data_IF_393945492682
#
_entry.id   IF_393945492682
#
_cell.length_a   1.000
_cell.length_b   1.000
_cell.length_c   1.000
_cell.angle_alpha   90.00
_cell.angle_beta   90.00
_cell.angle_gamma   90.00
#
_symmetry.space_group_name_H-M   'P 1'
#
loop_
_entity.id
_entity.type
_entity.pdbx_description
1 polymer ?
#
# COMPACT_ATOMS: atom_id res chain seq x y z
N UNK A 1 -4.80 12.97 -18.97
CA UNK A 1 -6.60 13.13 -19.18
C UNK A 1 -7.01 13.30 -18.60
N UNK A 2 -8.36 13.07 -18.54
CA UNK A 2 -9.42 13.44 -18.01
C UNK A 2 -11.05 12.65 -17.63
N UNK A 3 -11.65 12.60 -16.59
CA UNK A 3 -12.48 11.75 -16.61
C UNK A 3 -13.44 11.40 -17.34
N UNK A 4 -13.70 12.60 -18.31
CA UNK A 4 -14.87 13.31 -19.02
C UNK A 4 -14.78 14.05 -20.12
N UNK A 5 -14.86 13.94 -21.10
CA UNK A 5 -14.83 15.04 -22.19
C UNK A 5 -15.32 16.39 -21.51
N UNK A 6 -16.67 16.21 -20.56
CA UNK A 6 -16.65 17.98 -20.25
C UNK A 6 -15.91 18.30 -18.98
N UNK A 7 -14.80 17.28 -18.23
CA UNK A 7 -14.26 17.76 -17.07
C UNK A 7 -13.13 19.07 -17.03
N UNK A 8 -13.02 19.87 -16.44
CA UNK A 8 -11.90 20.60 -16.68
C UNK A 8 -9.98 20.57 -16.39
N UNK A 9 -10.64 19.56 -15.39
CA UNK A 9 -9.25 19.13 -14.97
C UNK A 9 -9.01 17.54 -15.05
N UNK A 10 -7.89 17.88 -15.11
CA UNK A 10 -6.57 15.98 -15.32
C UNK A 10 -7.04 16.13 -14.05
N UNK A 11 -6.75 14.19 -13.82
CA UNK A 11 -6.55 13.56 -12.66
C UNK A 11 -5.58 12.55 -13.23
N UNK A 12 -5.24 11.78 -12.09
CA UNK A 12 -4.23 10.81 -11.78
C UNK A 12 -5.07 9.67 -12.26
N UNK A 13 -6.34 9.33 -12.01
CA UNK A 13 -6.65 8.33 -12.19
C UNK A 13 -7.43 8.72 -13.59
N UNK A 14 -7.69 9.16 -13.93
CA UNK A 14 -7.96 9.16 -15.38
C UNK A 14 -7.04 8.93 -16.27
N UNK A 15 -5.42 9.82 -15.79
CA UNK A 15 -4.34 9.74 -16.62
C UNK A 15 -3.91 8.27 -16.70
N UNK A 16 -3.94 7.46 -15.83
CA UNK A 16 -3.34 6.00 -15.25
C UNK A 16 -4.17 5.01 -15.71
N UNK A 17 -5.50 5.58 -16.11
CA UNK A 17 -6.80 4.68 -16.42
C UNK A 17 -6.29 4.78 -18.17
N UNK A 18 -6.36 5.85 -18.98
CA UNK A 18 -5.89 5.74 -20.43
C UNK A 18 -4.52 5.50 -20.82
N UNK A 19 -3.24 5.53 -19.42
CA UNK A 19 -2.00 4.90 -20.27
C UNK A 19 -2.44 3.33 -20.19
N UNK A 20 -2.87 2.55 -19.00
CA UNK A 20 -3.63 1.15 -19.15
C UNK A 20 -3.67 0.86 -20.17
N UNK A 21 -5.52 1.48 -20.57
CA UNK A 21 -6.06 1.29 -21.60
C UNK A 21 -5.53 1.29 -23.17
N UNK A 22 -4.62 2.44 -23.59
CA UNK A 22 -3.40 2.85 -24.43
C UNK A 22 -2.64 1.12 -24.42
N UNK A 23 -2.02 0.50 -23.46
CA UNK A 23 -1.11 -0.58 -23.18
C UNK A 23 -2.05 -1.90 -23.59
N UNK A 24 -3.22 -1.48 -23.58
CA UNK A 24 -4.20 -2.75 -23.55
C UNK A 24 -4.43 -3.14 -25.42
N UNK A 25 -4.46 -1.74 -25.63
CA UNK A 25 -4.64 -1.47 -27.39
C UNK A 25 -3.43 -1.58 -27.96
N UNK A 26 -1.90 -1.68 -27.81
CA UNK A 26 -0.99 -1.77 -28.16
C UNK A 26 -0.46 -0.40 -28.77
N UNK A 27 -1.04 0.31 -28.17
CA UNK A 27 -0.30 2.12 -28.89
C UNK A 27 -0.14 3.03 -28.13
N UNK A 28 0.42 2.31 -26.14
CA UNK A 28 1.18 3.36 -25.67
C UNK A 28 2.45 3.46 -26.27
N UNK A 29 3.16 2.45 -26.46
CA UNK A 29 4.52 2.87 -27.39
C UNK A 29 4.65 3.98 -28.22
N UNK A 30 3.97 4.18 -29.12
CA UNK A 30 3.63 4.93 -30.28
C UNK A 30 2.67 6.31 -29.86
N UNK A 31 2.41 6.09 -28.81
CA UNK A 31 1.34 7.33 -28.33
C UNK A 31 2.34 8.36 -27.99
N UNK A 32 2.31 9.58 -28.09
CA UNK A 32 3.41 10.76 -28.75
C UNK A 32 3.54 11.65 -27.26
N UNK A 33 2.30 11.71 -25.91
CA UNK A 33 2.98 12.36 -25.28
C UNK A 33 3.62 11.52 -23.75
N UNK A 34 3.45 9.91 -24.05
CA UNK A 34 3.60 8.82 -22.86
C UNK A 34 4.54 9.95 -21.59
N UNK A 35 6.19 10.29 -22.40
CA UNK A 35 6.79 11.13 -21.34
C UNK A 35 6.13 12.03 -20.65
N UNK A 36 5.46 12.98 -20.68
CA UNK A 36 4.55 13.89 -21.11
C UNK A 36 3.64 13.71 -19.38
N UNK A 37 2.56 12.41 -20.00
CA UNK A 37 1.90 11.85 -18.60
C UNK A 37 2.86 11.06 -17.20
N UNK A 38 3.80 10.61 -17.86
CA UNK A 38 4.84 10.06 -16.92
C UNK A 38 5.33 11.06 -15.89
N UNK A 39 5.96 12.11 -16.33
CA UNK A 39 6.33 13.33 -15.49
C UNK A 39 5.57 13.64 -14.73
N UNK A 40 3.92 14.01 -15.52
CA UNK A 40 2.97 14.16 -14.96
C UNK A 40 2.46 13.69 -13.39
N UNK A 41 2.52 12.18 -13.65
CA UNK A 41 1.91 11.48 -12.82
C UNK A 41 3.25 11.60 -11.48
N UNK A 42 4.45 11.66 -11.83
CA UNK A 42 5.46 11.89 -10.98
C UNK A 42 5.41 12.79 -10.14
N UNK A 43 5.11 13.78 -10.46
CA UNK A 43 4.61 15.44 -9.82
C UNK A 43 3.51 15.35 -9.06
N UNK A 44 2.98 14.26 -8.88
CA UNK A 44 1.54 14.10 -7.81
C UNK A 44 1.97 13.60 -6.70
N UNK A 45 3.23 13.16 -6.53
CA UNK A 45 3.72 12.45 -4.85
C UNK A 45 3.78 13.60 -4.69
N UNK A 46 3.30 13.77 -3.20
CA UNK A 46 3.00 14.48 -2.12
C UNK A 46 4.32 14.56 -0.69
N UNK A 47 5.42 15.52 -1.04
CA UNK A 47 6.14 15.31 -0.31
C UNK A 47 6.27 15.87 0.59
N UNK A 48 4.76 16.90 1.17
CA UNK A 48 4.93 17.94 2.21
C UNK A 48 3.45 17.61 2.66
N UNK A 49 3.36 17.24 3.47
CA UNK A 49 1.86 17.97 3.94
C UNK A 49 1.56 17.96 5.58
N UNK A 50 0.60 18.40 5.89
CA UNK A 50 0.46 18.88 7.39
C UNK A 50 0.22 17.44 8.79
N UNK A 51 0.40 16.68 8.17
CA UNK A 51 -0.09 15.40 8.82
C UNK A 51 1.17 14.13 8.18
N UNK A 52 2.37 14.12 8.71
CA UNK A 52 3.04 12.91 7.56
C UNK A 52 2.93 11.81 7.74
N UNK A 53 1.87 11.18 7.67
CA UNK A 53 1.26 10.27 7.54
C UNK A 53 0.77 9.94 6.13
N UNK A 54 0.11 11.14 5.78
CA UNK A 54 0.02 11.48 3.85
C UNK A 54 1.28 11.36 3.05
N UNK A 55 2.26 11.92 3.92
CA UNK A 55 3.39 12.01 2.71
C UNK A 55 3.45 11.19 2.43
N UNK A 56 3.88 10.95 0.61
CA UNK A 56 4.08 9.61 -0.05
C UNK A 56 3.21 9.12 -0.90
N UNK A 57 2.09 9.55 -0.51
CA UNK A 57 0.41 9.16 -1.60
C UNK A 57 0.45 10.35 -2.49
N UNK A 58 -0.48 10.25 -3.11
CA UNK A 58 -0.18 10.84 -4.63
C UNK A 58 -1.83 11.40 -4.60
N UNK A 59 -1.26 12.48 -4.65
CA UNK A 59 -3.06 13.74 -4.89
C UNK A 59 -3.82 13.25 -6.30
N UNK A 60 -5.08 13.78 -6.49
CA UNK A 60 -5.49 13.30 -7.90
C UNK A 60 -5.40 14.66 -8.66
N UNK A 61 -5.29 15.34 -8.40
CA UNK A 61 -4.67 16.80 -9.33
C UNK A 61 -4.04 17.63 -8.59
N UNK A 62 -2.84 18.46 -9.86
CA UNK A 62 -2.11 19.52 -8.98
C UNK A 62 -2.52 19.99 -7.77
N UNK A 63 -1.93 20.10 -6.60
CA UNK A 63 -2.20 21.17 -5.29
C UNK A 63 -3.46 20.95 -4.60
N UNK A 64 -3.98 19.65 -4.85
CA UNK A 64 -5.59 19.45 -4.49
C UNK A 64 -5.51 19.07 -2.78
N UNK A 65 -4.24 18.88 -2.53
CA UNK A 65 -3.75 17.86 -1.38
C UNK A 65 -4.97 17.06 -0.42
N UNK A 66 -4.99 16.08 -1.23
CA UNK A 66 -6.05 14.94 -1.45
C UNK A 66 -4.94 13.26 -1.65
N UNK A 67 -3.99 13.47 -0.79
CA UNK A 67 -3.13 11.97 -0.88
C UNK A 67 -3.99 10.84 -0.66
N UNK A 68 -4.47 9.55 -1.29
CA UNK A 68 -4.96 8.31 -0.54
C UNK A 68 -4.92 7.68 -1.49
N UNK A 69 -5.08 6.39 -1.39
CA UNK A 69 -4.55 4.87 -1.38
C UNK A 69 -5.11 4.78 -3.17
N UNK A 70 -6.54 5.10 -3.30
CA UNK A 70 -7.14 4.76 -4.82
C UNK A 70 -6.04 5.58 -5.77
N UNK A 71 -5.66 6.75 -5.28
CA UNK A 71 -5.17 7.77 -6.40
C UNK A 71 -3.55 7.20 -6.94
N UNK A 72 -3.42 6.93 -5.69
CA UNK A 72 -2.11 6.28 -5.14
C UNK A 72 -1.89 4.76 -6.27
N UNK A 73 -2.31 3.81 -5.77
CA UNK A 73 -2.71 2.62 -6.42
C UNK A 73 -2.64 2.89 -8.23
N UNK A 74 -3.29 3.85 -8.58
CA UNK A 74 -3.65 4.30 -9.70
C UNK A 74 -2.25 4.77 -10.03
N UNK A 75 -1.64 5.90 -10.09
CA UNK A 75 -0.11 6.73 -10.28
C UNK A 75 0.43 5.30 -10.13
N UNK A 76 1.07 4.55 -8.69
CA UNK A 76 1.64 3.44 -9.18
C UNK A 76 1.67 2.38 -10.27
N UNK A 77 0.01 2.16 -10.09
CA UNK A 77 0.30 1.47 -11.16
C UNK A 77 1.15 1.62 -13.22
N UNK A 78 0.62 2.93 -13.42
CA UNK A 78 0.70 3.48 -14.57
C UNK A 78 2.33 3.69 -14.60
N UNK A 79 3.00 3.96 -13.10
CA UNK A 79 4.30 4.44 -13.58
C UNK A 79 5.32 3.03 -13.82
N UNK A 80 4.55 2.00 -13.20
CA UNK A 80 5.29 0.75 -12.90
C UNK A 80 5.30 0.13 -14.15
N UNK A 81 3.92 0.09 -15.39
CA UNK A 81 3.93 0.27 -16.90
C UNK A 81 4.89 0.73 -17.40
N UNK A 82 4.86 2.05 -17.40
CA UNK A 82 6.42 2.72 -18.46
C UNK A 82 7.55 2.27 -17.68
N UNK A 83 7.92 1.71 -16.65
CA UNK A 83 9.08 1.17 -15.92
C UNK A 83 9.57 2.63 -15.32
N UNK A 84 8.86 3.58 -14.98
CA UNK A 84 9.30 4.53 -14.16
C UNK A 84 8.77 4.79 -12.46
N UNK A 85 8.96 3.93 -12.05
CA UNK A 85 8.76 3.48 -10.21
C UNK A 85 10.52 4.01 -9.60
N UNK A 86 11.55 3.86 -10.25
CA UNK A 86 12.43 4.03 -9.95
C UNK A 86 12.63 5.74 -9.79
N UNK A 87 11.57 6.49 -10.52
CA UNK A 87 11.49 7.98 -9.80
C UNK A 87 10.44 8.22 -8.24
N UNK A 88 10.11 7.39 -8.03
CA UNK A 88 9.14 7.39 -7.06
C UNK A 88 9.78 7.67 -5.86
N UNK A 89 9.68 8.15 -4.59
CA UNK A 89 10.01 8.02 -3.54
C UNK A 89 9.46 6.70 -2.87
N UNK A 90 9.94 5.66 -2.78
CA UNK A 90 9.72 4.60 -2.93
C UNK A 90 9.53 4.32 -1.09
N UNK A 91 10.22 4.89 -0.31
CA UNK A 91 10.69 5.18 1.37
C UNK A 91 9.20 6.35 1.77
N UNK A 92 8.95 6.77 1.31
CA UNK A 92 7.41 7.42 1.49
C UNK A 92 6.39 7.17 1.36
N UNK A 93 6.00 6.40 -0.06
CA UNK A 93 5.53 5.96 -0.44
C UNK A 93 4.58 4.59 0.55
N UNK A 94 5.80 3.67 0.64
CA UNK A 94 5.50 2.59 1.71
C UNK A 94 4.95 3.03 2.77
N UNK A 95 5.65 3.84 3.46
CA UNK A 95 5.32 4.70 4.34
C UNK A 95 3.59 5.13 4.21
N UNK A 96 3.09 5.65 3.66
CA UNK A 96 2.06 6.51 3.23
C UNK A 96 1.38 5.22 3.73
N UNK A 97 1.51 4.18 2.46
CA UNK A 97 0.63 2.44 2.60
C UNK A 97 0.50 2.16 3.47
N UNK A 98 1.46 2.32 4.57
CA UNK A 98 1.51 1.15 6.18
C UNK A 98 0.42 1.74 6.98
N UNK A 99 0.51 3.20 6.61
CA UNK A 99 -0.26 4.61 7.95
C UNK A 99 -1.83 3.61 7.04
N UNK A 100 -2.10 3.34 5.80
CA UNK A 100 -3.46 3.68 5.37
C UNK A 100 -3.99 2.19 6.40
N UNK A 101 -3.43 1.39 7.33
CA UNK A 101 -3.80 0.12 7.84
C UNK A 101 -4.58 1.00 8.98
N UNK A 102 -5.71 0.14 8.87
CA UNK A 102 -6.91 0.27 9.86
C UNK A 102 -6.84 -0.82 11.06
N UNK A 103 -7.50 -0.27 12.44
CA UNK A 103 -7.65 -1.35 13.24
C UNK A 103 -8.10 -2.25 13.16
N UNK A 104 -8.77 -2.93 12.37
CA UNK A 104 -9.38 -4.21 11.50
C UNK A 104 -8.50 -5.30 10.86
N UNK A 105 -6.91 -3.84 10.77
CA UNK A 105 -6.04 -5.33 9.84
C UNK A 105 -6.08 -5.37 8.74
N UNK A 106 -7.45 -4.28 8.03
CA UNK A 106 -7.76 -3.87 6.58
C UNK A 106 -7.03 -2.85 6.53
N UNK A 107 -6.74 -2.43 5.05
CA UNK A 107 -6.37 -1.14 4.46
C UNK A 107 -7.89 -0.02 4.01
N UNK A 108 -7.67 0.77 4.57
CA UNK A 108 -8.35 2.50 3.90
C UNK A 108 -7.93 2.77 3.22
N UNK A 109 -9.20 3.92 2.37
CA UNK A 109 -8.42 5.15 1.31
C UNK A 109 -7.42 5.97 1.91
N UNK A 110 -7.53 6.43 3.76
CA UNK A 110 -6.77 7.23 4.24
C UNK A 110 -6.16 6.78 5.77
N UNK A 111 -5.08 7.12 5.96
CA UNK A 111 -4.87 6.89 7.07
C UNK A 111 -5.78 7.42 8.58
N UNK A 112 -5.59 6.23 9.60
CA UNK A 112 -6.15 7.19 10.50
C UNK A 112 -7.70 6.86 10.56
N UNK A 113 -8.25 5.70 9.53
CA UNK A 113 -9.76 5.37 9.49
C UNK A 113 -9.44 4.48 9.94
N UNK A 114 -10.98 4.04 10.78
CA UNK A 114 -11.19 2.53 11.55
C UNK A 114 -10.95 2.04 10.88
N UNK A 115 -11.98 1.53 9.85
CA UNK A 115 -11.95 0.08 9.17
C UNK A 115 -11.62 0.69 7.66
N UNK A 116 -11.33 -0.55 7.12
CA UNK A 116 -10.98 -0.86 6.24
C UNK A 116 -11.51 -1.62 4.75
N UNK A 117 -11.26 -2.16 3.65
CA UNK A 117 -12.11 -2.71 2.38
C UNK A 117 -11.42 -3.66 2.01
N UNK A 118 -11.59 -4.49 1.37
CA UNK A 118 -11.32 -5.90 1.05
C UNK A 118 -10.51 -5.56 -0.10
N UNK A 119 -10.98 -4.59 -1.21
CA UNK A 119 -10.37 -3.99 -2.91
C UNK A 119 -9.53 -2.59 -2.19
N UNK A 120 -9.65 -1.87 -1.34
CA UNK A 120 -8.30 -1.22 -0.54
C UNK A 120 -7.05 -1.82 -0.34
N UNK A 121 -7.43 -3.30 0.47
CA UNK A 121 -6.51 -3.82 0.98
C UNK A 121 -5.82 -4.80 -0.36
N UNK A 122 -6.41 -5.07 -1.42
CA UNK A 122 -5.90 -5.59 -2.36
C UNK A 122 -5.14 -4.18 -2.96
N UNK A 123 -5.62 -2.67 -3.18
CA UNK A 123 -4.26 -1.93 -3.87
C UNK A 123 -3.01 -1.87 -3.16
N UNK A 124 -3.42 -1.83 -1.62
CA UNK A 124 -2.09 -1.64 -0.83
C UNK A 124 -1.14 -2.44 -1.24
N UNK A 125 -1.71 -4.07 -1.17
CA UNK A 125 -0.77 -5.33 -1.49
C UNK A 125 -0.02 -4.78 -2.35
N UNK A 126 -0.86 -4.66 -3.84
CA UNK A 126 -0.70 -4.39 -5.06
C UNK A 126 0.92 -3.42 -5.24
N UNK A 127 0.68 -2.28 -4.64
CA UNK A 127 1.47 -0.79 -4.68
C UNK A 127 2.92 -1.66 -3.61
N UNK A 128 2.67 -1.87 -2.61
CA UNK A 128 3.77 -2.69 -1.66
C UNK A 128 4.54 -3.96 -2.43
N UNK A 129 4.04 -4.84 -3.85
CA UNK A 129 4.19 -5.57 -4.38
C UNK A 129 4.71 -5.17 -5.60
N UNK A 130 4.71 -3.82 -5.79
CA UNK A 130 5.35 -2.83 -7.16
C UNK A 130 6.23 -2.25 -6.95
N UNK A 131 6.99 -1.66 -5.35
CA UNK A 131 8.16 -1.07 -5.22
C UNK A 131 8.82 -2.43 -3.86
N UNK A 132 8.52 -3.81 -3.80
CA UNK A 132 8.89 -4.73 -3.15
C UNK A 132 8.65 -5.88 -2.28
N UNK A 133 8.65 -6.88 -1.97
CA UNK A 133 8.22 -8.17 -1.03
C UNK A 133 7.06 -7.55 -0.44
N UNK A 134 6.00 -7.60 -0.34
CA UNK A 134 4.74 -7.61 -0.07
C UNK A 134 4.73 -7.96 1.32
N UNK A 135 5.23 -9.34 1.69
CA UNK A 135 5.21 -10.36 2.61
C UNK A 135 6.18 -9.81 4.00
N UNK A 136 7.65 -9.42 3.13
CA UNK A 136 8.54 -8.72 3.85
C UNK A 136 8.22 -7.90 4.82
N UNK A 137 7.47 -6.56 3.76
CA UNK A 137 7.21 -5.13 4.06
C UNK A 137 6.13 -5.78 5.32
N UNK A 138 5.28 -6.30 4.90
CA UNK A 138 4.18 -6.63 6.25
C UNK A 138 4.79 -7.35 7.30
N UNK A 139 5.48 -8.08 7.27
CA UNK A 139 5.90 -8.80 8.16
C UNK A 139 6.99 -7.99 9.23
N UNK A 140 8.17 -7.54 8.61
CA UNK A 140 8.73 -6.16 9.25
C UNK A 140 7.90 -4.76 9.91
N UNK A 141 6.36 -4.50 9.60
CA UNK A 141 5.64 -3.16 10.10
C UNK A 141 5.02 -3.51 11.23
N UNK A 142 5.29 -2.63 12.36
CA UNK A 142 4.71 -2.90 13.22
C UNK A 142 2.92 -2.44 13.04
N UNK A 143 1.89 -3.58 13.40
CA UNK A 143 0.92 -2.67 13.09
C UNK A 143 0.43 -1.83 14.16
N UNK A 144 -0.26 -0.64 13.86
CA UNK A 144 -0.26 0.61 14.72
C UNK A 144 -1.37 0.64 16.23
N UNK A 145 -2.17 -0.86 15.75
CA UNK A 145 -3.40 -0.76 16.08
C UNK A 145 -2.89 -2.48 16.75
N UNK A 146 -1.52 -3.08 16.82
CA UNK A 146 -1.62 -3.87 17.04
C UNK A 146 -2.24 -4.04 19.56
N UNK A 147 -2.74 -4.66 19.97
CA UNK A 147 -3.11 -4.71 21.59
C UNK A 147 -2.36 -5.50 22.10
N UNK A 148 -1.27 -6.20 21.73
CA UNK A 148 -0.03 -6.23 22.42
C UNK A 148 1.44 -5.62 21.93
N UNK A 149 2.17 -5.66 23.01
CA UNK A 149 3.55 -5.12 22.66
C UNK A 149 4.35 -5.60 21.99
N UNK A 150 5.10 -4.94 20.43
CA UNK A 150 5.45 -5.48 19.45
C UNK A 150 6.74 -6.78 19.89
N UNK A 151 7.02 -7.16 20.76
CA UNK A 151 7.51 -8.36 21.67
C UNK A 151 6.99 -9.11 22.18
N UNK A 152 5.82 -9.59 22.38
CA UNK A 152 4.84 -10.06 23.54
C UNK A 152 3.93 -10.97 22.21
N UNK A 153 4.90 -12.04 21.28
CA UNK A 153 3.90 -12.92 20.44
C UNK A 153 3.65 -14.17 21.50
N UNK A 154 1.51 -13.45 21.35
CA UNK A 154 0.87 -14.42 22.13
C UNK A 154 1.09 -15.58 21.15
N UNK A 155 1.52 -16.56 20.41
CA UNK A 155 1.32 -17.65 19.78
C UNK A 155 2.73 -18.54 20.53
N UNK A 156 3.84 -17.42 20.89
CA UNK A 156 5.42 -17.91 21.40
C UNK A 156 4.63 -18.54 22.61
N UNK A 157 3.51 -17.72 23.44
CA UNK A 157 3.56 -18.12 25.00
C UNK A 157 1.80 -19.39 25.15
N UNK A 158 1.62 -19.49 23.77
CA UNK A 158 1.00 -21.01 23.65
C UNK A 158 1.61 -22.11 23.55
N UNK A 159 2.63 -21.97 22.69
CA UNK A 159 3.41 -22.91 22.10
C UNK A 159 4.41 -23.22 23.02
N UNK A 160 4.59 -22.16 24.23
CA UNK A 160 5.71 -22.50 25.44
C UNK A 160 4.66 -23.90 26.44
N UNK A 161 3.45 -22.96 26.50
CA UNK A 161 2.51 -24.06 27.65
C UNK A 161 2.17 -25.09 26.82
N UNK A 162 1.77 -25.22 25.46
CA UNK A 162 1.43 -27.12 24.91
C UNK A 162 2.95 -27.99 25.09
N UNK A 163 4.12 -26.86 24.96
CA UNK A 163 5.01 -27.80 25.14
C UNK A 163 5.23 -28.22 26.57
N UNK A 164 5.22 -27.22 27.92
CA UNK A 164 5.24 -27.55 29.27
C UNK A 164 4.11 -28.43 29.35
N UNK A 165 2.89 -28.43 29.03
CA UNK A 165 2.19 -29.42 29.09
C UNK A 165 2.05 -31.15 28.73
N UNK A 166 2.92 -30.78 27.50
CA UNK A 166 3.34 -32.18 27.23
C UNK A 166 4.48 -32.96 28.11
N UNK A 167 5.60 -31.71 28.39
CA UNK A 167 6.97 -32.27 29.24
C UNK A 167 6.43 -32.70 30.54
N UNK A 168 5.36 -32.01 31.10
CA UNK A 168 4.51 -32.71 32.63
C UNK A 168 3.99 -34.06 32.32
N UNK A 169 3.22 -34.21 31.15
CA UNK A 169 2.52 -35.78 30.78
C UNK A 169 3.66 -36.28 30.49
N UNK A 170 4.74 -36.38 30.30
CA UNK A 170 5.82 -37.29 29.90
C UNK A 170 6.37 -37.48 31.27
N UNK A 171 6.65 -36.49 31.60
CA UNK A 171 7.12 -36.95 33.79
C UNK A 171 6.28 -37.50 34.31
N UNK A 172 5.05 -37.70 34.41
CA UNK A 172 4.09 -38.02 34.93
C UNK A 172 3.52 -39.94 34.15
N UNK A 173 3.63 -40.07 32.81
CA UNK A 173 3.92 -41.26 32.77
C UNK A 173 5.19 -42.27 33.22
N UNK A 174 6.00 -41.31 33.62
CA UNK A 174 7.52 -42.27 33.54
C UNK A 174 7.46 -42.50 35.09
N UNK A 175 6.62 -41.84 36.00
CA UNK A 175 6.49 -41.92 37.31
C UNK A 175 5.16 -43.17 37.86
N UNK A 176 4.58 -43.39 36.43
CA UNK A 176 3.50 -44.72 36.75
C UNK A 176 4.00 -45.87 36.68
N UNK A 177 5.61 -46.21 36.16
CA UNK A 177 5.47 -47.74 35.68
C UNK A 177 6.66 -47.17 37.13
#
# INVERSE_FOLDING_TARGET
FKLNPGSLREGVTATAAGMLALDILGELSSYPDVATMTNWLLDRQVDIFDSEEFIGGFEESNSTGDPNLLTTFWAVSALELVNSLDQVNQTSLQSFVLNCQSTSGAFSSLPGMDSGTLWESAYAVQILGAIGDPLTILASSTDPYSVHPAWLDWRLVALALLVLVVVVLALLSIRMD
#
